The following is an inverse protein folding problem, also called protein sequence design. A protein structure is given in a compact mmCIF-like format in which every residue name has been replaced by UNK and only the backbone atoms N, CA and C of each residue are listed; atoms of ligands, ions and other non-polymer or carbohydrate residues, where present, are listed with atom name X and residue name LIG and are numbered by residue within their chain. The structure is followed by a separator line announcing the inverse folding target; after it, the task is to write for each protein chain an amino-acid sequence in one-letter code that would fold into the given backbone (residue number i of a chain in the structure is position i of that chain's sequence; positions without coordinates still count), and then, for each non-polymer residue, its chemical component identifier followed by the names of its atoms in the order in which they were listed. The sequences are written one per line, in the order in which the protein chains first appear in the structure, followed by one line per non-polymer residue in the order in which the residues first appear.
data_IF_799147654648
#
_entry.id   IF_799147654648
#
_cell.length_a   1.000
_cell.length_b   1.000
_cell.length_c   1.000
_cell.angle_alpha   90.00
_cell.angle_beta   90.00
_cell.angle_gamma   90.00
#
_symmetry.space_group_name_H-M   'P 1'
#
loop_
_entity.id
_entity.type
_entity.pdbx_description
1 polymer ?
#
# COMPACT_ATOMS: atom_id res chain seq x y z
N UNK A 1 23.18 -4.15 -7.02
CA UNK A 1 22.95 -3.06 -6.17
C UNK A 1 21.57 -3.33 -5.86
N UNK A 2 20.87 -3.83 -4.75
CA UNK A 2 19.70 -4.17 -4.93
C UNK A 2 19.64 -3.44 -3.93
N UNK A 3 18.68 -2.28 -4.21
CA UNK A 3 18.50 -0.58 -4.04
C UNK A 3 16.98 -0.68 -3.98
N UNK A 4 16.41 -0.45 -2.76
CA UNK A 4 15.01 0.18 -2.79
C UNK A 4 13.77 -0.22 -2.39
N UNK A 5 13.60 -1.75 -2.35
CA UNK A 5 12.47 -2.24 -2.37
C UNK A 5 12.04 -2.51 -0.46
N UNK A 6 13.00 -2.45 0.29
CA UNK A 6 13.42 -3.08 1.43
C UNK A 6 13.00 -1.72 3.02
N UNK A 7 12.22 -0.82 2.26
CA UNK A 7 11.99 0.29 3.22
C UNK A 7 10.29 0.43 3.25
N UNK A 8 9.80 0.33 4.02
CA UNK A 8 8.28 0.66 4.32
C UNK A 8 8.26 2.47 3.81
N UNK A 9 7.76 2.65 3.37
CA UNK A 9 6.69 4.02 2.76
C UNK A 9 6.25 5.10 3.64
N UNK A 10 5.07 4.20 4.65
CA UNK A 10 4.81 4.56 5.86
C UNK A 10 4.91 3.77 7.42
N UNK A 11 4.29 4.48 8.23
CA UNK A 11 4.30 3.82 9.68
C UNK A 11 3.07 4.03 10.01
N UNK A 12 2.30 2.92 10.93
CA UNK A 12 0.90 2.93 11.20
C UNK A 12 1.31 3.71 12.66
N UNK A 13 2.15 3.90 13.28
CA UNK A 13 2.34 4.93 14.19
C UNK A 13 2.21 6.41 13.85
N UNK A 14 2.33 7.22 12.78
CA UNK A 14 2.34 8.26 12.50
C UNK A 14 0.57 8.52 12.44
N UNK A 15 -0.25 7.58 11.61
CA UNK A 15 -1.43 8.03 11.38
C UNK A 15 -2.76 7.45 12.49
N UNK A 16 -2.18 7.17 13.67
CA UNK A 16 -3.27 6.82 14.14
C UNK A 16 -3.10 7.44 16.21
N UNK A 17 -2.77 9.18 15.82
CA UNK A 17 -3.01 10.33 17.08
C UNK A 17 -2.28 9.45 18.25
N UNK A 18 -1.19 8.83 17.96
CA UNK A 18 -0.38 8.66 19.59
C UNK A 18 -0.54 7.07 20.30
N UNK A 19 -1.94 6.63 19.85
CA UNK A 19 -2.34 5.45 20.48
C UNK A 19 -1.13 4.06 20.14
N UNK A 20 -0.21 4.00 20.62
CA UNK A 20 0.60 2.65 21.05
C UNK A 20 -0.33 1.52 20.73
N UNK A 21 -0.43 0.86 19.87
CA UNK A 21 -0.88 -0.33 20.20
C UNK A 21 0.49 -1.23 20.25
N UNK A 22 0.15 -1.83 21.11
CA UNK A 22 1.20 -2.75 21.81
C UNK A 22 0.99 -3.87 21.30
N UNK A 23 1.38 -4.54 20.29
CA UNK A 23 0.71 -5.50 19.39
C UNK A 23 1.80 -6.38 18.33
N UNK A 24 1.76 -7.33 19.26
CA UNK A 24 2.44 -8.83 18.65
C UNK A 24 2.07 -8.68 17.65
N UNK A 25 2.68 -9.46 16.43
CA UNK A 25 1.84 -9.98 14.99
C UNK A 25 0.78 -10.91 15.99
N UNK A 26 -0.20 -11.45 15.28
CA UNK A 26 -1.01 -12.39 15.81
C UNK A 26 -0.13 -13.64 14.81
N UNK A 27 -0.22 -14.42 15.57
CA UNK A 27 0.10 -15.98 14.58
C UNK A 27 -0.39 -16.42 13.37
N UNK A 28 0.41 -16.86 12.91
CA UNK A 28 0.04 -17.08 11.56
C UNK A 28 -1.64 -18.15 11.25
N UNK A 29 -2.27 -18.21 10.74
CA UNK A 29 -3.91 -18.79 10.92
C UNK A 29 -3.52 -20.02 10.25
N UNK A 30 -4.53 -20.95 10.16
CA UNK A 30 -4.39 -22.43 9.82
C UNK A 30 -4.69 -21.90 8.16
N UNK A 31 -4.07 -23.46 7.63
CA UNK A 31 -3.58 -22.95 6.04
C UNK A 31 -4.86 -22.71 5.30
N UNK A 32 -5.39 -22.39 4.29
CA UNK A 32 -6.62 -21.92 3.20
C UNK A 32 -6.32 -23.70 2.90
N UNK A 33 -8.21 -24.04 2.60
CA UNK A 33 -8.31 -25.41 1.92
C UNK A 33 -7.98 -25.26 0.34
N UNK A 34 -8.00 -24.15 -0.19
CA UNK A 34 -7.16 -23.37 -1.28
C UNK A 34 -6.45 -22.72 -1.44
N UNK A 35 -5.69 -22.66 -2.43
CA UNK A 35 -4.96 -21.48 -2.92
C UNK A 35 -5.65 -19.78 -3.18
N UNK A 36 -5.80 -18.80 -3.16
CA UNK A 36 -6.17 -17.58 -2.90
C UNK A 36 -5.11 -16.72 -3.44
N UNK A 37 -6.19 -15.00 -3.99
CA UNK A 37 -5.27 -14.12 -4.41
C UNK A 37 -5.78 -12.97 -3.05
N UNK A 38 -4.75 -12.61 -2.49
CA UNK A 38 -4.73 -11.20 -1.38
C UNK A 38 -4.88 -10.10 -2.90
N UNK A 39 -6.37 -9.65 -2.97
CA UNK A 39 -7.04 -8.60 -3.84
C UNK A 39 -6.31 -7.22 -3.55
N UNK A 40 -6.33 -7.37 -1.79
CA UNK A 40 -5.51 -5.87 -1.22
C UNK A 40 -4.84 -5.30 -0.01
N UNK A 41 -3.52 -5.60 -0.61
CA UNK A 41 -2.32 -5.86 0.90
C UNK A 41 -1.90 -4.70 0.89
N UNK A 42 -0.77 -4.07 1.84
CA UNK A 42 0.23 -3.09 1.97
C UNK A 42 1.18 -3.54 2.71
N UNK A 43 2.34 -4.16 1.70
CA UNK A 43 3.53 -4.64 2.11
C UNK A 43 4.72 -3.88 2.86
N UNK A 44 4.25 -2.01 2.69
CA UNK A 44 4.81 -1.05 2.45
C UNK A 44 4.72 -0.01 3.48
N UNK A 45 3.98 -1.02 4.48
CA UNK A 45 3.86 -0.58 5.99
C UNK A 45 4.17 -0.93 7.27
N UNK A 46 5.46 -0.04 7.72
CA UNK A 46 6.01 -0.69 9.01
C UNK A 46 4.20 -0.90 10.44
N UNK A 47 4.19 -1.64 10.40
CA UNK A 47 3.02 -2.25 11.46
C UNK A 47 3.50 -2.72 12.39
N UNK A 48 4.85 -3.14 12.77
CA UNK A 48 5.56 -4.14 13.81
C UNK A 48 5.54 -3.06 14.90
N UNK A 49 5.69 -4.06 16.56
CA UNK A 49 6.11 -3.20 17.54
C UNK A 49 7.33 -2.47 17.37
N UNK A 50 7.73 -0.80 17.66
CA UNK A 50 8.44 0.57 17.39
C UNK A 50 8.95 0.50 15.94
N UNK A 51 8.28 -0.01 15.06
CA UNK A 51 8.21 0.85 13.57
C UNK A 51 8.91 -0.38 12.68
N UNK A 52 9.02 -1.53 13.53
CA UNK A 52 9.07 -2.74 12.45
C UNK A 52 8.33 -3.22 11.73
N UNK A 53 8.94 -3.43 10.60
CA UNK A 53 8.52 -4.16 9.38
C UNK A 53 8.54 -5.53 8.77
N UNK A 54 7.67 -6.32 8.46
CA UNK A 54 7.77 -7.39 7.91
C UNK A 54 8.59 -7.21 6.51
N UNK A 55 9.77 -7.54 6.17
CA UNK A 55 10.39 -7.28 4.69
C UNK A 55 9.47 -8.06 3.88
N UNK A 56 9.35 -7.62 2.33
CA UNK A 56 8.23 -8.14 1.32
C UNK A 56 8.21 -9.63 1.36
N UNK A 57 9.83 -10.05 0.92
CA UNK A 57 9.85 -11.45 0.48
C UNK A 57 9.47 -12.51 1.30
N UNK A 58 9.98 -11.93 3.05
CA UNK A 58 9.56 -12.99 4.02
C UNK A 58 8.32 -12.99 3.75
N UNK A 59 7.11 -11.39 3.87
CA UNK A 59 5.92 -11.36 3.83
C UNK A 59 5.16 -12.60 3.11
N UNK A 60 5.49 -12.28 2.02
CA UNK A 60 5.18 -13.12 0.88
C UNK A 60 5.40 -14.86 1.23
N UNK A 61 6.64 -15.37 1.79
CA UNK A 61 6.53 -16.43 1.73
C UNK A 61 5.73 -17.50 2.79
N UNK A 62 5.41 -16.45 4.06
CA UNK A 62 4.00 -16.52 4.94
C UNK A 62 3.22 -16.96 4.27
N UNK A 63 2.86 -15.57 3.77
CA UNK A 63 1.64 -16.12 3.33
C UNK A 63 1.25 -16.77 2.30
N UNK A 64 2.55 -17.38 1.68
CA UNK A 64 2.46 -18.90 0.42
C UNK A 64 1.87 -19.77 1.45
N UNK A 65 2.16 -19.65 3.12
CA UNK A 65 2.17 -20.81 3.60
C UNK A 65 0.77 -21.38 3.99
N UNK A 66 0.06 -20.73 4.05
CA UNK A 66 -1.26 -20.25 4.29
C UNK A 66 -2.13 -20.27 3.32
N UNK A 67 -1.87 -20.44 2.29
CA UNK A 67 -2.41 -20.50 1.08
C UNK A 67 -2.90 -19.22 -0.14
N UNK A 68 -2.45 -18.17 0.05
CA UNK A 68 -2.25 -16.94 -0.15
C UNK A 68 -0.68 -16.49 -1.03
N UNK A 69 -1.34 -17.20 -2.44
CA UNK A 69 -0.32 -17.41 -3.44
C UNK A 69 0.00 -15.93 -4.02
N UNK A 70 -0.66 -14.90 -4.33
CA UNK A 70 -0.49 -14.14 -5.21
C UNK A 70 -0.92 -13.02 -4.40
N UNK A 71 -0.78 -11.59 -4.86
CA UNK A 71 -0.87 -10.26 -4.12
C UNK A 71 -1.27 -9.24 -5.18
N UNK A 72 -2.02 -8.33 -4.63
CA UNK A 72 -2.20 -7.14 -5.44
C UNK A 72 -1.95 -5.71 -4.39
N UNK A 73 -0.76 -5.30 -4.38
CA UNK A 73 -0.20 -4.75 -3.47
C UNK A 73 -0.16 -3.04 -3.89
N UNK A 74 -1.22 -2.36 -2.96
CA UNK A 74 -1.72 -1.35 -3.17
C UNK A 74 -1.32 -0.04 -3.09
N UNK A 75 -0.38 1.35 -3.87
CA UNK A 75 -0.13 2.27 -3.42
C UNK A 75 -1.32 3.41 -3.21
N UNK A 76 -1.29 3.86 -1.90
CA UNK A 76 -2.30 4.78 -1.74
C UNK A 76 -1.74 6.37 -2.03
N UNK A 77 -0.55 6.55 -2.22
CA UNK A 77 0.07 7.73 -2.44
C UNK A 77 1.30 7.62 -3.47
N UNK A 78 2.08 8.84 -3.83
CA UNK A 78 2.73 8.42 -4.72
C UNK A 78 4.17 7.48 -4.27
N UNK A 79 4.60 8.14 -3.18
CA UNK A 79 5.85 6.64 -2.60
C UNK A 79 5.31 5.63 -2.19
N UNK A 80 4.16 5.00 -1.90
CA UNK A 80 3.27 3.91 -2.08
C UNK A 80 2.93 2.90 -3.65
N UNK A 81 3.00 4.22 -4.60
CA UNK A 81 3.00 3.83 -6.17
C UNK A 81 4.09 3.27 -6.67
N UNK A 82 4.81 4.30 -6.40
CA UNK A 82 6.56 3.69 -6.79
C UNK A 82 6.91 2.48 -5.81
N UNK A 83 6.17 2.30 -4.67
CA UNK A 83 7.20 0.98 -3.99
C UNK A 83 5.76 -0.35 -4.34
N UNK A 84 5.12 0.00 -5.19
CA UNK A 84 4.13 -1.15 -5.25
C UNK A 84 4.70 -1.51 -6.53
N UNK A 85 4.84 -0.47 -7.81
CA UNK A 85 5.60 -0.86 -8.99
C UNK A 85 6.84 -1.91 -8.87
N UNK A 86 7.76 -1.51 -8.00
CA UNK A 86 9.06 -1.86 -7.65
C UNK A 86 9.04 -3.28 -7.45
N UNK A 87 8.21 -3.42 -6.22
CA UNK A 87 7.91 -4.63 -5.77
C UNK A 87 7.46 -5.66 -6.61
N UNK A 88 6.19 -5.20 -7.34
CA UNK A 88 5.83 -6.08 -8.32
C UNK A 88 6.69 -6.25 -9.66
N UNK A 89 7.82 -5.86 -10.12
CA UNK A 89 9.08 -6.67 -10.73
C UNK A 89 10.24 -7.26 -9.83
N UNK A 90 10.00 -7.68 -8.46
CA UNK A 90 11.03 -7.72 -7.94
C UNK A 90 10.74 -9.08 -7.44
N UNK A 91 9.36 -9.24 -7.43
CA UNK A 91 8.09 -10.74 -6.89
C UNK A 91 7.21 -11.08 -8.22
N UNK A 92 7.61 -12.26 -8.76
CA UNK A 92 6.52 -12.35 -9.83
C UNK A 92 5.35 -12.80 -9.06
N UNK A 93 4.91 -13.37 -8.03
CA UNK A 93 3.54 -12.94 -7.13
C UNK A 93 2.65 -11.96 -6.54
N UNK A 94 3.54 -10.60 -6.95
CA UNK A 94 3.14 -9.09 -7.18
C UNK A 94 2.49 -8.80 -8.48
N UNK A 95 1.29 -8.02 -7.94
CA UNK A 95 0.53 -7.16 -8.63
C UNK A 95 1.02 -6.23 -8.25
N UNK A 96 0.83 -4.78 -9.18
CA UNK A 96 0.43 -3.38 -8.22
C UNK A 96 -0.50 -2.87 -8.87
N UNK A 97 -1.49 -2.28 -7.97
CA UNK A 97 -2.63 -0.96 -8.11
C UNK A 97 -1.57 0.34 -7.33
N UNK A 98 -2.27 1.13 -8.08
CA UNK A 98 -1.58 2.90 -8.15
C UNK A 98 -2.56 3.45 -8.10
N UNK A 99 -2.56 4.86 -7.55
CA UNK A 99 -4.04 5.67 -6.77
C UNK A 99 -3.20 6.49 -6.13
N UNK A 100 -3.92 7.78 -5.96
CA UNK A 100 -4.05 9.02 -4.78
C UNK A 100 -5.21 8.66 -4.21
N UNK A 101 -5.28 7.92 -3.21
CA UNK A 101 -6.36 7.96 -1.87
C UNK A 101 -6.91 8.61 -1.80
N UNK A 102 -8.25 8.73 -1.56
CA UNK A 102 -9.32 10.08 -1.22
C UNK A 102 -8.94 10.50 0.09
N UNK A 103 -7.72 10.69 0.59
CA UNK A 103 -7.27 11.50 1.66
C UNK A 103 -6.51 12.49 0.91
N UNK A 104 -5.04 11.54 -0.17
CA UNK A 104 -4.25 12.44 -0.14
C UNK A 104 -4.54 13.25 -1.58
N UNK A 105 -5.90 12.83 -2.01
CA UNK A 105 -5.98 14.14 -3.33
C UNK A 105 -6.69 15.52 -2.39
N UNK A 106 -7.18 15.98 -1.49
CA UNK A 106 -7.71 17.12 -1.07
C UNK A 106 -6.04 17.79 -0.23
N UNK A 107 -4.92 16.94 0.44
CA UNK A 107 -4.37 17.10 0.79
C UNK A 107 -3.39 18.08 -0.37
N UNK A 108 -2.76 17.22 -1.54
CA UNK A 108 -2.79 17.92 -2.96
C UNK A 108 -2.61 18.62 -3.60
N UNK A 109 -4.06 18.95 -3.69
CA UNK A 109 -4.79 20.17 -3.73
C UNK A 109 -4.52 21.55 -3.63
N UNK A 110 -4.63 21.39 -2.19
CA UNK A 110 -3.94 22.14 -0.81
C UNK A 110 -2.84 22.83 -1.14
N UNK A 111 -1.87 21.97 -1.18
CA UNK A 111 -0.68 21.70 -1.38
C UNK A 111 0.17 22.69 -2.88
N UNK A 112 -1.22 22.45 -3.59
CA UNK A 112 -0.83 23.01 -5.34
C UNK A 112 0.15 21.70 -6.37
N UNK A 113 0.14 20.68 -5.36
CA UNK A 113 0.83 19.36 -6.18
C UNK A 113 -0.40 18.67 -6.61
N UNK A 114 -1.53 18.53 -6.90
CA UNK A 114 -2.14 17.29 -7.32
C UNK A 114 -2.07 17.04 -8.86
N UNK A 115 -2.21 18.08 -10.02
CA UNK A 115 -2.15 17.82 -10.67
C UNK A 115 -0.77 17.45 -11.80
N UNK A 116 0.49 17.45 -10.58
CA UNK A 116 1.52 16.79 -11.03
C UNK A 116 1.32 15.73 -10.62
N UNK A 117 1.12 14.93 -9.27
CA UNK A 117 0.99 13.84 -8.60
C UNK A 117 0.07 12.85 -9.45
N UNK A 118 -1.08 13.41 -10.03
CA UNK A 118 -2.09 12.96 -11.10
C UNK A 118 -1.33 11.98 -12.03
N UNK A 119 -0.28 12.66 -13.31
CA UNK A 119 -0.08 12.62 -14.32
C UNK A 119 1.31 11.73 -13.92
N UNK A 120 1.90 11.81 -12.73
CA UNK A 120 3.01 10.66 -11.90
C UNK A 120 2.08 9.28 -12.10
N UNK A 121 0.70 9.43 -11.30
CA UNK A 121 -0.04 8.43 -11.25
C UNK A 121 -0.35 7.66 -12.71
N UNK A 122 -0.79 8.02 -13.22
CA UNK A 122 -0.95 7.53 -15.02
C UNK A 122 0.49 7.42 -15.26
N UNK A 123 1.47 7.94 -15.43
CA UNK A 123 2.69 7.04 -16.21
C UNK A 123 3.10 5.81 -15.43
N UNK A 124 2.76 5.96 -13.67
CA UNK A 124 3.19 4.35 -13.18
C UNK A 124 1.80 3.23 -13.59
N UNK A 125 0.87 3.57 -14.19
CA UNK A 125 -0.45 2.67 -14.45
C UNK A 125 0.35 2.28 -16.02
N UNK A 126 0.66 2.95 -16.60
CA UNK A 126 1.25 1.93 -17.92
C UNK A 126 2.22 0.91 -17.47
N UNK A 127 2.90 0.70 -16.59
CA UNK A 127 3.59 -0.19 -16.35
C UNK A 127 2.82 -1.55 -15.90
N UNK A 128 3.51 -2.45 -17.21
CA UNK A 128 2.88 -3.91 -17.66
C UNK A 128 2.58 -4.58 -16.06
N UNK A 129 3.40 -4.13 -14.70
CA UNK A 129 3.25 -4.98 -13.40
C UNK A 129 1.94 -4.24 -12.80
N UNK A 130 1.44 -2.90 -13.20
CA UNK A 130 0.29 -2.73 -12.85
C UNK A 130 -0.83 -3.16 -13.25
N UNK A 131 -1.64 -4.03 -12.65
CA UNK A 131 -2.97 -4.24 -12.83
C UNK A 131 -4.60 -3.59 -12.61
N UNK A 132 -3.83 -2.56 -11.40
CA UNK A 132 -5.25 -1.89 -11.07
C UNK A 132 -4.93 -0.56 -10.91
N UNK A 133 -5.99 0.34 -10.78
CA UNK A 133 -6.20 1.66 -10.77
C UNK A 133 -6.75 1.77 -9.45
N UNK A 134 -6.48 1.99 -8.25
CA UNK A 134 -6.93 2.14 -6.78
C UNK A 134 -6.27 2.29 -5.50
N UNK A 135 -6.68 2.31 -4.23
CA UNK A 135 -7.87 2.52 -4.13
C UNK A 135 -7.95 4.42 -4.17
N UNK A 136 -9.31 4.31 -4.85
CA UNK A 136 -9.79 5.71 -5.46
C UNK A 136 -11.38 6.58 -4.72
N UNK A 137 -11.64 7.44 -4.80
CA UNK A 137 -13.25 7.40 -4.22
C UNK A 137 -13.35 8.67 -3.13
N UNK A 138 -14.28 8.82 -2.14
CA UNK A 138 -14.58 9.98 -1.95
C UNK A 138 -14.23 9.57 -0.20
N UNK A 139 -13.57 10.21 0.68
CA UNK A 139 -13.74 9.97 2.47
C UNK A 139 -14.19 11.16 2.99
N UNK A 140 -15.84 11.45 3.24
CA UNK A 140 -16.19 11.93 3.89
C UNK A 140 -15.92 11.70 5.62
N UNK A 141 -15.14 10.83 6.01
CA UNK A 141 -14.73 10.63 7.26
C UNK A 141 -13.76 11.24 7.92
N UNK A 142 -12.70 11.35 6.96
CA UNK A 142 -11.61 12.07 7.47
C UNK A 142 -11.65 13.53 6.80
N UNK A 143 -12.19 13.61 5.46
CA UNK A 143 -11.80 15.08 5.09
C UNK A 143 -13.61 15.78 5.43
N UNK A 144 -12.89 16.96 6.34
CA UNK A 144 -13.96 17.55 6.90
C UNK A 144 -14.96 18.52 5.77
N UNK A 145 -16.28 18.71 6.12
CA UNK A 145 -17.27 19.17 5.48
C UNK A 145 -17.30 20.08 4.44
N UNK A 146 -16.13 21.30 4.73
CA UNK A 146 -15.58 22.74 4.10
C UNK A 146 -14.57 22.30 3.22
N UNK A 147 -14.24 20.54 2.58
CA UNK A 147 -13.23 20.42 1.91
C UNK A 147 -14.12 19.34 0.89
N UNK A 148 -15.14 19.00 1.08
CA UNK A 148 -16.19 18.49 0.22
C UNK A 148 -16.70 19.13 -1.08
N UNK A 149 -16.88 19.98 -1.49
CA UNK A 149 -17.04 21.03 -2.30
C UNK A 149 -15.74 21.49 -3.21
N UNK A 150 -15.82 21.23 -4.73
CA UNK A 150 -14.65 21.93 -5.46
C UNK A 150 -14.61 23.23 -5.08
#
# INVERSE_FOLDING_TARGET
MTGGTDRPTRSRHASDGGRSRDRERPPAPDPLPHPVVDNHCHLDIADGPDGSWLEAGEALRRAAEVGVTRIVQIGCDLPGARWAVRAAHAHEQVVAGVALHPNEAPRLAREGGLERAFAEIVTLAEDPRVRAVGETGLDYFRTPPEQHAP
#
